data_IF_111410141771
#
_entry.id   IF_111410141771
#
_cell.length_a   1.000
_cell.length_b   1.000
_cell.length_c   1.000
_cell.angle_alpha   90.00
_cell.angle_beta   90.00
_cell.angle_gamma   90.00
#
_symmetry.space_group_name_H-M   'P 1'
#
loop_
_entity.id
_entity.type
_entity.pdbx_description
1 polymer ?
#
# COMPACT_ATOMS: atom_id res chain seq x y z
N UNK A 1 27.87 21.29 1.29
CA UNK A 1 27.51 22.00 -0.12
C UNK A 1 25.67 22.68 0.34
N UNK A 2 25.45 23.91 0.58
CA UNK A 2 24.09 24.33 0.24
C UNK A 2 23.59 24.33 -1.26
N UNK A 3 22.98 23.33 -1.52
CA UNK A 3 22.30 23.93 -3.10
C UNK A 3 21.20 24.71 -3.05
N UNK A 4 20.45 25.65 -4.08
CA UNK A 4 19.53 26.26 -4.03
C UNK A 4 18.23 26.17 -3.43
N UNK A 5 17.78 25.00 -3.96
CA UNK A 5 16.46 24.24 -3.13
C UNK A 5 16.40 24.26 -1.67
N UNK A 6 17.55 23.61 -1.26
CA UNK A 6 17.27 24.15 0.15
C UNK A 6 17.37 25.18 0.94
N UNK A 7 18.02 26.19 0.39
CA UNK A 7 18.07 27.49 0.92
C UNK A 7 16.29 28.16 1.02
N UNK A 8 15.86 27.81 -0.70
CA UNK A 8 14.26 28.27 -0.63
C UNK A 8 13.32 27.78 0.56
N UNK A 9 13.69 26.27 0.80
CA UNK A 9 13.05 25.40 1.47
C UNK A 9 13.22 25.75 3.42
N UNK A 10 14.34 26.73 3.53
CA UNK A 10 14.91 27.08 5.16
C UNK A 10 14.12 28.71 5.11
N UNK A 11 14.11 29.00 3.63
CA UNK A 11 13.03 30.35 3.93
C UNK A 11 11.94 30.38 3.77
N UNK A 12 11.31 29.33 3.16
CA UNK A 12 9.76 29.05 3.54
C UNK A 12 9.49 28.51 5.11
N UNK A 13 10.30 27.48 5.58
CA UNK A 13 10.25 27.01 6.86
C UNK A 13 10.42 28.33 7.88
N UNK A 14 11.14 29.34 7.69
CA UNK A 14 11.32 30.10 8.63
C UNK A 14 10.03 31.17 8.78
N UNK A 15 9.21 31.46 6.80
CA UNK A 15 8.10 32.44 6.94
C UNK A 15 6.66 31.25 8.07
N UNK A 16 7.25 30.08 7.88
CA UNK A 16 5.97 29.30 8.72
C UNK A 16 6.18 29.85 10.10
N UNK A 17 7.31 29.54 10.30
CA UNK A 17 7.67 29.67 11.97
C UNK A 17 6.91 30.96 12.40
N UNK A 18 7.42 32.05 11.98
CA UNK A 18 7.14 33.67 12.47
C UNK A 18 5.45 33.60 12.18
N UNK A 19 4.76 32.91 11.12
CA UNK A 19 3.37 32.84 10.72
C UNK A 19 3.00 32.57 12.22
N UNK A 20 3.23 30.97 12.68
CA UNK A 20 2.94 30.11 13.83
C UNK A 20 3.42 31.08 15.09
N UNK A 21 4.15 31.75 15.18
CA UNK A 21 4.73 32.54 16.50
C UNK A 21 3.55 33.38 16.63
N UNK A 22 3.43 34.50 15.63
CA UNK A 22 2.25 35.56 15.79
C UNK A 22 0.72 35.09 16.04
N UNK A 23 0.13 33.49 15.69
CA UNK A 23 -0.70 33.17 15.55
C UNK A 23 -1.03 32.58 17.19
N UNK A 24 -0.09 32.14 17.60
CA UNK A 24 0.36 31.91 19.06
C UNK A 24 -0.09 32.74 20.09
N UNK A 25 0.99 33.46 19.98
CA UNK A 25 0.73 35.46 20.29
C UNK A 25 -1.01 35.71 20.39
N UNK A 26 -1.12 35.72 19.25
CA UNK A 26 -2.97 36.20 19.70
C UNK A 26 -3.63 35.26 20.42
N UNK A 27 -3.39 33.90 19.70
CA UNK A 27 -4.27 33.59 20.73
C UNK A 27 -4.24 32.87 22.39
N UNK A 28 -2.96 33.17 22.61
CA UNK A 28 -2.63 33.33 24.15
C UNK A 28 -3.37 34.88 24.44
N UNK A 29 -3.26 35.62 23.62
CA UNK A 29 -3.87 36.85 24.36
C UNK A 29 -5.22 36.88 24.30
N UNK A 30 -6.12 36.34 23.03
CA UNK A 30 -7.35 35.78 23.22
C UNK A 30 -7.81 34.76 24.38
N UNK A 31 -6.95 34.33 24.68
CA UNK A 31 -7.58 33.34 26.43
C UNK A 31 -7.55 34.35 27.54
N UNK A 32 -6.55 35.51 27.28
CA UNK A 32 -7.25 36.23 28.14
C UNK A 32 -8.14 37.30 28.49
N UNK A 33 -8.66 37.64 27.19
CA UNK A 33 -9.73 38.74 26.55
C UNK A 33 -11.08 38.10 27.38
N UNK A 34 -11.34 36.79 26.40
CA UNK A 34 -11.79 35.67 26.87
C UNK A 34 -12.59 35.52 28.15
N UNK A 35 -11.65 35.12 28.93
CA UNK A 35 -11.85 34.86 30.52
C UNK A 35 -12.49 36.05 31.53
N UNK A 36 -12.25 37.34 30.70
CA UNK A 36 -12.57 38.97 31.16
C UNK A 36 -13.64 39.16 30.90
N UNK A 37 -13.89 39.06 29.68
CA UNK A 37 -15.48 39.42 28.30
C UNK A 37 -16.43 37.86 28.26
N UNK A 38 -15.93 36.71 29.28
CA UNK A 38 -17.06 35.94 29.20
C UNK A 38 -17.30 35.68 27.97
N UNK A 39 -16.55 35.55 26.66
CA UNK A 39 -16.76 35.07 25.03
C UNK A 39 -16.79 33.90 24.69
N UNK A 40 -17.70 33.16 24.24
CA UNK A 40 -18.17 31.56 24.69
C UNK A 40 -17.71 31.38 22.89
N UNK A 41 -17.52 29.92 22.28
CA UNK A 41 -17.23 29.39 21.05
C UNK A 41 -16.47 29.88 20.46
N UNK A 42 -15.73 30.74 20.60
CA UNK A 42 -14.54 31.38 19.64
C UNK A 42 -13.14 29.70 19.82
N UNK A 43 -12.92 28.86 20.46
CA UNK A 43 -12.03 28.05 20.48
C UNK A 43 -12.44 26.69 19.99
N UNK A 44 -13.92 26.53 19.28
CA UNK A 44 -14.03 25.33 18.01
C UNK A 44 -13.69 25.75 17.01
N UNK A 45 -12.96 27.17 16.31
CA UNK A 45 -12.36 27.23 15.32
C UNK A 45 -10.95 27.87 15.52
N UNK A 46 -10.88 28.35 16.54
CA UNK A 46 -9.92 29.15 16.72
C UNK A 46 -8.60 28.16 18.11
N UNK A 47 -8.10 26.85 17.97
CA UNK A 47 -7.16 25.73 18.65
C UNK A 47 -5.98 25.90 19.17
N UNK A 48 -5.56 25.74 19.97
CA UNK A 48 -3.82 26.19 20.42
C UNK A 48 -2.82 25.17 19.12
N UNK A 49 -1.87 25.84 18.70
CA UNK A 49 -1.46 25.42 17.71
C UNK A 49 0.19 24.86 17.92
N UNK A 50 -0.47 23.69 18.21
CA UNK A 50 0.72 22.51 18.43
C UNK A 50 2.15 22.60 17.55
N UNK A 51 3.55 22.40 17.98
CA UNK A 51 3.97 22.15 16.72
C UNK A 51 4.07 20.87 15.87
N UNK A 52 3.16 19.94 16.35
CA UNK A 52 2.33 18.91 15.52
C UNK A 52 1.50 19.33 14.50
N UNK A 53 0.91 20.76 14.67
CA UNK A 53 -0.38 20.58 13.55
C UNK A 53 0.54 21.41 12.75
N UNK A 54 1.38 22.12 12.76
CA UNK A 54 2.48 22.75 11.44
C UNK A 54 3.06 21.74 10.36
N UNK A 55 1.79 20.67 10.21
CA UNK A 55 2.24 19.55 9.10
C UNK A 55 1.78 20.17 7.45
N UNK A 56 2.07 20.13 6.85
CA UNK A 56 1.48 20.29 4.88
C UNK A 56 1.23 19.52 4.47
N UNK A 57 -0.12 19.89 4.32
CA UNK A 57 -1.10 18.55 3.20
C UNK A 57 -0.64 17.49 2.29
N UNK A 58 0.73 18.03 1.91
CA UNK A 58 1.61 17.21 1.03
C UNK A 58 2.87 16.71 1.84
N UNK A 59 3.14 16.50 3.12
CA UNK A 59 4.19 16.19 3.81
C UNK A 59 4.67 15.18 3.97
N UNK A 60 4.16 14.09 2.80
CA UNK A 60 4.90 12.87 2.77
C UNK A 60 6.34 12.71 2.64
N UNK A 61 6.79 13.42 1.98
CA UNK A 61 7.97 13.74 1.01
C UNK A 61 9.10 13.72 2.01
N UNK A 62 8.86 14.55 2.86
CA UNK A 62 10.17 14.89 4.00
C UNK A 62 10.09 14.12 5.66
N UNK A 63 8.78 13.36 5.93
CA UNK A 63 8.90 12.81 7.04
C UNK A 63 9.93 11.64 6.87
N UNK A 64 11.15 11.95 7.43
CA UNK A 64 11.97 10.89 7.61
C UNK A 64 11.32 10.23 9.13
N UNK A 65 11.88 8.50 8.38
CA UNK A 65 11.62 7.75 9.71
C UNK A 65 10.82 7.92 10.59
N UNK A 66 9.34 7.23 10.89
CA UNK A 66 8.39 7.49 11.78
C UNK A 66 6.92 7.55 11.91
N UNK A 67 6.84 8.30 10.60
CA UNK A 67 5.26 8.64 9.95
C UNK A 67 4.07 7.87 10.13
N UNK A 68 3.32 7.88 10.34
CA UNK A 68 2.15 7.00 9.96
C UNK A 68 2.07 6.87 8.14
N UNK A 69 2.24 5.51 7.72
CA UNK A 69 1.66 5.29 6.52
C UNK A 69 0.47 5.91 6.23
N UNK A 70 0.38 6.05 4.28
CA UNK A 70 0.24 7.34 4.25
C UNK A 70 -1.53 7.20 4.27
N UNK A 71 -1.68 5.41 4.56
CA UNK A 71 -3.48 5.55 4.19
C UNK A 71 -3.90 5.40 5.66
N UNK A 72 -3.02 5.89 7.02
CA UNK A 72 -3.38 6.15 8.51
C UNK A 72 -3.59 7.63 8.92
N UNK A 73 -3.00 8.20 7.69
CA UNK A 73 -3.26 9.96 7.93
C UNK A 73 -4.27 10.57 8.52
N UNK A 74 -4.28 11.09 9.89
CA UNK A 74 -5.09 12.50 9.86
C UNK A 74 -4.71 14.12 9.64
N UNK A 75 -5.38 14.41 9.15
CA UNK A 75 -5.26 15.75 8.36
C UNK A 75 -5.37 16.47 9.84
N UNK A 76 -4.45 17.43 9.88
CA UNK A 76 -4.22 18.89 10.86
C UNK A 76 -4.98 19.52 10.82
N UNK A 77 -5.86 19.78 12.21
CA UNK A 77 -7.45 20.51 12.16
C UNK A 77 -7.19 21.94 11.86
N UNK A 78 -5.93 22.79 11.63
CA UNK A 78 -5.55 23.79 11.06
C UNK A 78 -6.27 23.71 9.08
N UNK A 79 -6.11 22.22 8.44
CA UNK A 79 -6.78 22.25 7.11
C UNK A 79 -8.23 21.64 7.58
N UNK A 80 -8.98 21.17 8.28
CA UNK A 80 -10.35 20.83 8.77
C UNK A 80 -10.97 21.78 9.27
N UNK A 81 -10.53 23.39 9.81
CA UNK A 81 -11.41 24.38 10.11
C UNK A 81 -11.69 24.73 8.19
N UNK A 82 -13.64 24.83 8.17
CA UNK A 82 -13.98 25.18 7.07
C UNK A 82 -13.74 27.00 6.93
N UNK A 83 -13.27 27.80 6.15
CA UNK A 83 -12.87 29.00 6.69
C UNK A 83 -14.12 30.05 6.75
N UNK A 84 -13.96 30.82 7.85
CA UNK A 84 -14.54 32.23 8.26
C UNK A 84 -14.69 33.28 6.79
N UNK A 85 -15.78 34.09 6.59
CA UNK A 85 -15.84 35.08 5.73
C UNK A 85 -14.58 35.43 5.58
N UNK A 86 -14.12 35.03 4.09
CA UNK A 86 -12.65 35.99 3.78
C UNK A 86 -11.68 34.93 3.82
N UNK A 87 -11.80 33.73 3.11
CA UNK A 87 -10.68 32.70 2.76
C UNK A 87 -10.39 32.80 1.82
N UNK A 88 -8.88 34.11 1.41
CA UNK A 88 -8.18 34.44 0.52
C UNK A 88 -7.41 33.01 0.07
N UNK A 89 -7.49 31.72 0.61
CA UNK A 89 -6.84 30.85 -0.44
C UNK A 89 -7.04 29.35 -0.45
N UNK A 90 -8.90 29.89 -0.42
CA UNK A 90 -9.85 28.54 -0.43
C UNK A 90 -9.22 27.68 -2.05
N UNK A 91 -8.97 28.48 -3.03
CA UNK A 91 -8.65 28.01 -3.94
C UNK A 91 -7.21 27.20 -3.75
N UNK A 92 -6.26 27.71 -3.04
CA UNK A 92 -4.79 26.88 -2.84
C UNK A 92 -4.91 25.42 -2.16
N UNK A 93 -6.09 25.62 -1.16
CA UNK A 93 -6.33 24.72 -0.16
C UNK A 93 -7.05 23.10 -0.86
N UNK A 94 -8.21 23.74 -2.22
CA UNK A 94 -8.84 23.07 -2.67
C UNK A 94 -7.99 22.11 -3.62
N UNK A 95 -7.05 22.73 -4.47
CA UNK A 95 -5.79 22.24 -5.37
C UNK A 95 -4.90 21.18 -4.84
N UNK A 96 -4.91 21.72 -3.52
CA UNK A 96 -3.89 20.48 -2.86
C UNK A 96 -4.95 19.56 -2.13
N UNK A 97 -6.07 19.81 -1.99
CA UNK A 97 -7.13 18.54 -1.41
C UNK A 97 -7.37 17.39 -2.60
N UNK A 98 -7.35 18.02 -4.22
CA UNK A 98 -7.33 17.57 -5.52
C UNK A 98 -6.27 16.46 -6.18
N UNK A 99 -5.03 17.26 -5.50
CA UNK A 99 -3.46 16.24 -5.46
C UNK A 99 -3.73 15.07 -4.85
N UNK A 100 -4.15 15.63 -3.26
CA UNK A 100 -3.90 14.47 -2.80
C UNK A 100 -5.01 13.00 -3.33
N UNK A 101 -6.14 13.96 -3.48
CA UNK A 101 -7.00 12.77 -3.96
C UNK A 101 -6.73 11.91 -5.63
N UNK A 102 -6.24 12.89 -6.24
CA UNK A 102 -5.87 11.92 -7.19
C UNK A 102 -4.61 11.42 -6.81
N UNK A 103 -3.88 11.29 -6.20
CA UNK A 103 -2.61 10.45 -5.72
C UNK A 103 -3.18 9.05 -4.98
N UNK A 104 -4.36 9.51 -4.08
CA UNK A 104 -5.06 8.57 -2.98
C UNK A 104 -5.76 7.11 -4.27
N UNK A 105 -6.22 8.14 -5.44
CA UNK A 105 -6.93 7.31 -5.85
C UNK A 105 -6.05 6.27 -7.01
N UNK A 106 -5.07 6.59 -7.69
CA UNK A 106 -3.98 6.19 -8.16
C UNK A 106 -3.19 5.40 -7.95
N UNK A 107 -2.76 5.16 -6.43
CA UNK A 107 -2.91 4.62 -5.11
C UNK A 107 -3.28 3.14 -5.07
N UNK A 108 -5.24 3.57 -5.13
CA UNK A 108 -6.14 2.64 -4.87
C UNK A 108 -6.35 2.15 -6.59
N UNK A 109 -6.25 2.46 -8.01
CA UNK A 109 -6.12 2.15 -9.24
C UNK A 109 -5.16 0.97 -9.20
N UNK A 110 -3.76 1.18 -8.67
CA UNK A 110 -2.55 0.25 -8.67
C UNK A 110 -2.61 -0.82 -7.61
N UNK A 111 -3.05 -0.60 -6.41
CA UNK A 111 -3.42 -2.25 -5.62
C UNK A 111 -4.57 -2.69 -6.52
N UNK A 112 -5.39 -2.27 -6.75
CA UNK A 112 -6.59 -2.50 -7.74
C UNK A 112 -5.94 -3.83 -8.76
N UNK A 113 -5.17 -3.18 -9.42
CA UNK A 113 -4.42 -4.15 -10.77
C UNK A 113 -3.79 -4.88 -10.05
N UNK A 114 -2.57 -4.47 -8.67
CA UNK A 114 -1.67 -5.47 -8.00
C UNK A 114 -2.36 -6.61 -7.79
N UNK A 115 -3.90 -6.68 -7.30
CA UNK A 115 -4.70 -7.55 -6.73
C UNK A 115 -4.57 -8.57 -7.89
N UNK A 116 -5.52 -8.00 -9.01
CA UNK A 116 -5.69 -8.42 -9.98
C UNK A 116 -4.53 -9.73 -10.87
N UNK A 117 -3.26 -8.87 -11.26
CA UNK A 117 -2.18 -9.32 -11.42
C UNK A 117 -1.46 -10.53 -10.38
N UNK A 118 -1.67 -10.54 -9.25
CA UNK A 118 -1.40 -11.42 -7.87
C UNK A 118 -2.36 -12.60 -8.56
N UNK A 119 -3.73 -12.33 -8.64
CA UNK A 119 -4.17 -13.65 -8.48
C UNK A 119 -4.07 -14.02 -9.77
N UNK A 120 -3.50 -13.66 -11.05
CA UNK A 120 -3.45 -14.37 -12.24
C UNK A 120 -1.83 -15.13 -12.38
N UNK A 121 -1.00 -14.55 -11.46
CA UNK A 121 0.40 -15.28 -11.05
C UNK A 121 -0.27 -16.50 -10.29
N UNK A 122 -0.61 -16.19 -9.61
CA UNK A 122 -0.57 -17.20 -8.64
C UNK A 122 -1.52 -18.38 -9.00
N UNK A 123 -2.60 -18.88 -10.13
CA UNK A 123 -3.03 -19.50 -10.67
C UNK A 123 -1.80 -19.83 -12.64
N UNK A 124 -0.67 -18.88 -12.65
CA UNK A 124 0.33 -19.28 -13.43
C UNK A 124 1.18 -20.16 -12.78
N UNK A 125 1.71 -20.07 -11.71
CA UNK A 125 2.63 -21.01 -10.61
C UNK A 125 1.72 -22.41 -10.24
N UNK A 126 0.83 -22.11 -9.92
CA UNK A 126 0.11 -23.89 -10.48
C UNK A 126 -0.10 -24.38 -11.90
N UNK A 127 -0.04 -23.70 -12.66
CA UNK A 127 -0.10 -24.60 -14.13
C UNK A 127 1.18 -24.12 -14.33
N UNK A 128 2.18 -23.55 -13.99
CA UNK A 128 3.73 -23.99 -14.24
C UNK A 128 4.02 -25.74 -13.61
N UNK A 129 3.38 -25.46 -12.05
CA UNK A 129 3.97 -26.40 -11.46
C UNK A 129 3.20 -28.14 -12.09
N UNK A 130 2.34 -28.34 -12.96
CA UNK A 130 1.53 -29.02 -13.47
C UNK A 130 2.21 -29.20 -14.56
N UNK A 131 2.92 -28.35 -15.49
CA UNK A 131 3.41 -28.85 -16.71
C UNK A 131 4.95 -29.14 -16.43
N UNK A 132 5.74 -28.43 -15.10
CA UNK A 132 6.83 -29.54 -14.81
C UNK A 132 6.70 -30.50 -14.01
N UNK A 133 5.49 -31.05 -13.53
CA UNK A 133 5.76 -32.22 -13.15
C UNK A 133 5.18 -33.56 -14.36
N UNK A 134 4.61 -32.92 -15.39
CA UNK A 134 4.48 -34.01 -16.79
C UNK A 134 5.86 -33.47 -17.70
N UNK A 135 6.67 -32.72 -17.47
CA UNK A 135 7.62 -32.66 -18.12
C UNK A 135 8.46 -34.04 -17.05
N UNK A 136 8.50 -33.59 -15.77
CA UNK A 136 9.89 -34.71 -15.43
C UNK A 136 9.00 -36.13 -15.49
N UNK A 137 7.74 -36.31 -15.51
CA UNK A 137 7.06 -37.77 -16.10
C UNK A 137 7.32 -38.15 -17.15
N UNK A 138 7.20 -37.49 -18.19
CA UNK A 138 7.68 -37.34 -19.83
C UNK A 138 9.12 -37.76 -19.83
N UNK A 139 10.23 -37.57 -19.16
CA UNK A 139 11.39 -37.79 -18.92
C UNK A 139 11.67 -39.07 -18.18
N UNK A 140 11.04 -39.49 -17.32
CA UNK A 140 11.07 -40.33 -16.51
C UNK A 140 10.38 -41.96 -17.33
N UNK A 141 9.78 -41.86 -18.11
CA UNK A 141 9.29 -42.61 -19.36
C UNK A 141 10.26 -42.82 -20.38
N UNK A 142 11.23 -41.48 -20.48
CA UNK A 142 12.42 -42.18 -22.09
C UNK A 142 13.18 -42.52 -21.03
N UNK A 143 13.74 -42.72 -19.79
CA UNK A 143 14.18 -42.91 -18.68
C UNK A 143 14.38 -44.38 -18.59
N UNK A 144 13.29 -45.12 -18.22
CA UNK A 144 12.68 -46.12 -18.98
C UNK A 144 12.60 -47.37 -20.23
N UNK A 145 12.79 -46.33 -21.29
CA UNK A 145 13.13 -47.24 -22.28
C UNK A 145 14.51 -47.26 -22.88
N UNK A 146 15.66 -46.68 -21.61
CA UNK A 146 16.94 -46.82 -22.02
C UNK A 146 17.26 -47.86 -21.25
N UNK A 147 18.47 -48.23 -21.94
CA UNK A 147 19.31 -49.65 -21.49
C UNK A 147 20.45 -49.26 -21.24
N UNK A 148 21.10 -49.34 -19.65
CA UNK A 148 22.19 -48.80 -18.84
C UNK A 148 22.57 -49.46 -17.52
N UNK A 149 23.34 -49.54 -16.91
CA UNK A 149 23.43 -49.01 -15.61
C UNK A 149 23.54 -48.34 -14.80
N UNK A 150 22.81 -47.20 -15.03
CA UNK A 150 22.49 -46.00 -14.26
C UNK A 150 20.85 -45.52 -14.27
N UNK A 151 19.80 -46.37 -15.11
CA UNK A 151 18.74 -46.19 -15.16
C UNK A 151 17.52 -46.48 -14.31
N UNK A 152 18.16 -46.96 -13.46
CA UNK A 152 17.33 -46.99 -12.14
C UNK A 152 17.21 -45.60 -11.47
N UNK A 153 18.69 -45.54 -11.13
CA UNK A 153 18.80 -44.26 -10.58
C UNK A 153 18.17 -43.00 -11.41
N UNK A 154 18.50 -43.07 -12.78
CA UNK A 154 17.94 -41.09 -13.45
C UNK A 154 16.08 -41.89 -13.44
N UNK A 155 15.22 -42.88 -13.39
CA UNK A 155 14.02 -42.94 -13.19
C UNK A 155 13.83 -42.58 -11.56
N UNK A 156 14.21 -43.23 -10.71
CA UNK A 156 14.36 -42.87 -9.18
C UNK A 156 14.45 -41.61 -9.02
N UNK A 157 15.54 -40.21 -9.53
CA UNK A 157 15.25 -39.00 -9.68
C UNK A 157 14.39 -38.19 -10.19
N UNK A 158 14.18 -38.90 -11.71
CA UNK A 158 13.30 -37.99 -12.41
C UNK A 158 11.45 -38.20 -11.89
N UNK A 159 11.66 -39.41 -11.15
CA UNK A 159 10.02 -39.83 -10.75
C UNK A 159 10.04 -38.81 -8.73
N UNK A 160 10.88 -38.65 -8.38
CA UNK A 160 11.25 -38.01 -7.14
C UNK A 160 11.05 -36.66 -7.43
N UNK A 161 11.79 -35.77 -9.13
CA UNK A 161 11.25 -34.63 -9.48
C UNK A 161 9.99 -34.04 -9.42
N UNK A 162 9.10 -35.54 -10.04
CA UNK A 162 7.82 -34.82 -10.31
C UNK A 162 6.88 -35.10 -9.03
N UNK A 163 7.61 -36.33 -8.45
CA UNK A 163 6.58 -35.92 -6.83
C UNK A 163 6.97 -34.66 -6.29
N UNK A 164 8.19 -33.44 -5.81
CA UNK A 164 8.81 -32.92 -5.65
C UNK A 164 7.56 -31.55 -6.30
N UNK A 165 7.62 -31.47 -7.32
CA UNK A 165 6.55 -30.45 -8.08
C UNK A 165 5.05 -30.60 -7.65
N UNK A 166 4.76 -31.91 -8.11
CA UNK A 166 3.16 -31.67 -7.20
C UNK A 166 3.65 -31.47 -5.67
N UNK A 167 4.10 -31.84 -4.69
CA UNK A 167 4.06 -30.96 -3.34
C UNK A 167 4.57 -29.40 -3.23
N UNK A 168 5.53 -29.04 -4.12
CA UNK A 168 5.15 -27.42 -3.95
C UNK A 168 3.92 -26.37 -4.75
N UNK A 169 3.18 -27.57 -5.55
CA UNK A 169 1.74 -27.26 -6.02
C UNK A 169 0.81 -27.37 -5.21
N UNK A 170 0.29 -28.22 -4.49
CA UNK A 170 -0.40 -28.56 -3.28
C UNK A 170 0.07 -27.47 -1.98
N UNK A 171 1.21 -27.45 -1.82
CA UNK A 171 1.27 -26.05 -0.93
C UNK A 171 1.02 -24.92 -0.74
N UNK A 172 1.27 -24.76 -2.63
CA UNK A 172 0.68 -23.17 -3.24
C UNK A 172 -0.70 -22.90 -2.78
N UNK A 173 -1.29 -24.59 -3.51
CA UNK A 173 -2.84 -24.24 -3.16
C UNK A 173 -3.54 -24.15 -1.78
N UNK A 174 -2.79 -24.59 -0.84
CA UNK A 174 -3.46 -24.72 0.57
C UNK A 174 -2.91 -22.87 0.73
N UNK A 175 -1.78 -22.79 0.88
CA UNK A 175 -1.56 -20.70 0.54
C UNK A 175 -2.05 -20.11 0.07
N UNK A 176 -2.99 -20.21 -0.92
CA UNK A 176 -3.75 -19.48 -1.24
C UNK A 176 -5.50 -20.04 -1.82
N UNK A 177 -5.44 -20.93 -0.59
CA UNK A 177 -7.30 -21.37 -0.94
C UNK A 177 -8.47 -19.95 -0.69
N UNK A 178 -7.41 -18.70 0.48
CA UNK A 178 -8.64 -17.86 0.16
C UNK A 178 -8.96 -16.99 -1.18
N UNK A 179 -8.10 -17.07 -1.76
CA UNK A 179 -7.94 -16.43 -3.16
C UNK A 179 -9.43 -16.50 -3.93
N UNK A 180 -9.98 -15.36 -4.66
CA UNK A 180 -10.95 -16.25 -5.52
C UNK A 180 -10.80 -16.85 -6.87
N UNK A 181 -9.50 -16.35 -7.21
CA UNK A 181 -8.66 -17.21 -9.15
C UNK A 181 -8.66 -18.32 -8.32
N UNK A 182 -8.00 -18.74 -7.26
CA UNK A 182 -7.19 -20.51 -6.55
C UNK A 182 -8.86 -21.19 -6.70
N UNK A 183 -9.64 -20.49 -5.95
CA UNK A 183 -10.69 -21.19 -5.14
C UNK A 183 -11.88 -21.70 -6.97
N UNK A 184 -11.94 -21.36 -7.33
CA UNK A 184 -12.36 -21.43 -9.06
C UNK A 184 -11.77 -23.05 -9.67
N UNK A 185 -10.53 -22.83 -9.41
CA UNK A 185 -9.80 -23.73 -10.11
C UNK A 185 -10.35 -25.20 -9.48
N UNK A 186 -9.96 -25.09 -8.15
CA UNK A 186 -10.34 -26.08 -7.45
C UNK A 186 -11.49 -26.59 -7.91
N UNK A 187 -12.47 -26.28 -7.60
CA UNK A 187 -14.38 -26.00 -8.09
C UNK A 187 -14.10 -27.05 -9.57
N UNK A 188 -13.22 -26.41 -10.22
CA UNK A 188 -13.22 -27.00 -11.52
C UNK A 188 -12.63 -28.70 -11.97
N UNK A 189 -11.86 -28.46 -10.66
CA UNK A 189 -10.79 -30.11 -10.82
C UNK A 189 -11.97 -31.07 -10.41
N UNK A 190 -12.51 -30.59 -9.06
CA UNK A 190 -13.93 -31.58 -8.11
C UNK A 190 -14.80 -31.98 -9.49
N UNK A 191 -15.17 -30.78 -10.64
CA UNK A 191 -16.73 -31.56 -11.18
C UNK A 191 -15.97 -32.33 -12.46
N UNK A 192 -14.59 -31.89 -12.59
CA UNK A 192 -14.02 -33.04 -13.71
C UNK A 192 -13.18 -34.35 -13.30
N UNK A 193 -13.33 -34.41 -11.68
CA UNK A 193 -12.80 -35.61 -11.27
C UNK A 193 -13.79 -36.56 -11.07
N UNK A 194 -15.18 -36.13 -11.13
CA UNK A 194 -16.28 -37.60 -11.45
C UNK A 194 -16.77 -37.77 -12.63
N UNK A 195 -15.84 -37.44 -13.73
CA UNK A 195 -16.85 -38.00 -14.79
C UNK A 195 -15.25 -38.98 -15.49
N UNK A 196 -14.21 -39.21 -14.69
CA UNK A 196 -13.28 -40.77 -14.88
C UNK A 196 -13.40 -41.51 -14.06
N UNK A 197 -14.29 -42.16 -14.08
CA UNK A 197 -13.99 -43.59 -13.36
C UNK A 197 -14.76 -44.91 -14.38
#
# INVERSE_FOLDING_TARGET
MQTRSLALIASVQSRINVAAQKYREVCAALVLLTHEACIVGWDQKLKLLLVEDLRGMTASETAAEGGPSDGRRTLSWIWMVSGGTGDVNAEGKQESLRIEWCKARACAHWWQEECLLLEEEMRRVLTYFDYQDNCWRSLAAACADTDGPTTIGMLAYTLQQAALQCRFRDKCLVAWQDLPGVRATLRHKDILGHHYK
#
